data_IF_157668018421
#
_entry.id   IF_157668018421
#
_cell.length_a   1.000
_cell.length_b   1.000
_cell.length_c   1.000
_cell.angle_alpha   90.00
_cell.angle_beta   90.00
_cell.angle_gamma   90.00
#
_symmetry.space_group_name_H-M   'P 1'
#
loop_
_entity.id
_entity.type
_entity.pdbx_description
1 polymer ?
#
# COMPACT_ATOMS: atom_id res chain seq x y z
N UNK A 1 -34.38 15.38 2.25
CA UNK A 1 -33.11 15.93 3.36
C UNK A 1 -31.69 15.82 2.51
N UNK A 2 -31.29 16.98 2.52
CA UNK A 2 -29.87 17.12 2.46
C UNK A 2 -29.23 16.69 3.62
N UNK A 3 -29.03 15.85 3.66
CA UNK A 3 -27.23 15.36 4.57
C UNK A 3 -26.80 15.69 4.54
N UNK A 4 -26.38 16.42 5.96
CA UNK A 4 -24.94 17.72 6.19
C UNK A 4 -23.49 16.88 5.34
N UNK A 5 -22.84 17.63 5.19
CA UNK A 5 -21.46 16.87 4.13
C UNK A 5 -20.58 17.43 5.28
N UNK A 6 -20.87 18.18 6.46
CA UNK A 6 -19.73 18.35 7.11
C UNK A 6 -18.85 17.33 8.00
N UNK A 7 -17.69 17.12 7.61
CA UNK A 7 -16.84 16.29 8.16
C UNK A 7 -16.20 16.48 9.80
N UNK A 8 -16.46 17.73 10.34
CA UNK A 8 -15.50 17.98 11.75
C UNK A 8 -16.11 16.86 12.60
N UNK A 9 -17.15 15.87 12.86
CA UNK A 9 -17.39 15.28 13.89
C UNK A 9 -17.31 13.79 12.90
N UNK A 10 -18.10 14.08 12.03
CA UNK A 10 -17.94 12.32 10.72
C UNK A 10 -16.71 11.94 11.18
N UNK A 11 -15.70 12.07 10.81
CA UNK A 11 -14.10 12.26 10.12
C UNK A 11 -13.67 11.53 11.49
N UNK A 12 -13.87 12.45 12.64
CA UNK A 12 -12.93 12.45 13.94
C UNK A 12 -13.46 11.02 14.72
N UNK A 13 -14.79 10.93 14.46
CA UNK A 13 -15.50 9.70 15.32
C UNK A 13 -15.59 8.59 14.33
N UNK A 14 -15.37 8.60 13.28
CA UNK A 14 -14.70 7.42 12.75
C UNK A 14 -13.89 6.88 12.49
N UNK A 15 -12.85 7.74 12.75
CA UNK A 15 -11.14 6.87 13.10
C UNK A 15 -11.24 6.66 14.15
N UNK A 16 -11.56 7.33 15.31
CA UNK A 16 -11.09 7.03 16.34
C UNK A 16 -11.87 5.31 17.18
N UNK A 17 -12.86 5.36 16.29
CA UNK A 17 -13.75 3.83 16.28
C UNK A 17 -12.88 2.94 15.98
N UNK A 18 -12.50 2.95 14.55
CA UNK A 18 -11.71 2.20 13.66
C UNK A 18 -10.71 1.74 14.25
N UNK A 19 -9.69 3.15 15.19
CA UNK A 19 -8.44 2.46 15.51
C UNK A 19 -8.48 2.19 17.18
N UNK A 20 -9.95 2.31 17.93
CA UNK A 20 -10.49 1.71 19.48
C UNK A 20 -9.83 0.05 18.59
N UNK A 21 -10.99 -0.44 17.69
CA UNK A 21 -11.29 -1.79 17.35
C UNK A 21 -9.52 -2.27 16.40
N UNK A 22 -9.00 -1.46 16.25
CA UNK A 22 -7.73 -1.76 15.85
C UNK A 22 -6.66 -2.38 16.93
N UNK A 23 -6.80 -1.56 18.00
CA UNK A 23 -5.98 -1.62 18.96
C UNK A 23 -6.48 -2.82 20.05
N UNK A 24 -7.98 -3.32 19.57
CA UNK A 24 -8.53 -4.36 20.36
C UNK A 24 -7.88 -5.84 19.63
N UNK A 25 -8.31 -5.45 18.32
CA UNK A 25 -7.91 -7.09 17.40
C UNK A 25 -6.53 -7.40 17.50
N UNK A 26 -5.70 -6.38 17.61
CA UNK A 26 -3.85 -6.27 17.29
C UNK A 26 -3.99 -7.05 18.82
N UNK A 27 -3.86 -6.20 19.87
CA UNK A 27 -3.83 -7.36 21.51
C UNK A 27 -4.30 -8.29 21.35
N UNK A 28 -5.78 -8.86 20.64
CA UNK A 28 -6.03 -10.02 20.57
C UNK A 28 -5.43 -11.04 19.94
N UNK A 29 -5.32 -10.57 18.30
CA UNK A 29 -4.57 -11.38 17.50
C UNK A 29 -3.06 -11.56 17.00
N UNK A 30 -2.37 -10.23 17.42
CA UNK A 30 -0.98 -9.89 16.59
C UNK A 30 -0.31 -10.01 17.88
N UNK A 31 0.99 -10.99 17.38
CA UNK A 31 2.57 -11.09 18.46
C UNK A 31 3.99 -11.04 17.62
N UNK A 32 4.87 -10.38 17.98
CA UNK A 32 5.89 -10.56 17.44
C UNK A 32 6.51 -11.68 17.17
N UNK A 33 7.28 -12.11 15.53
CA UNK A 33 8.03 -13.07 15.34
C UNK A 33 9.09 -13.32 16.13
N UNK A 34 10.02 -14.32 15.48
CA UNK A 34 11.19 -14.82 16.60
C UNK A 34 12.36 -13.64 16.54
N UNK A 35 12.12 -13.31 15.41
CA UNK A 35 12.97 -12.11 14.97
C UNK A 35 12.83 -10.70 15.76
N UNK A 36 11.82 -10.60 16.53
CA UNK A 36 11.24 -9.25 16.88
C UNK A 36 11.05 -9.35 18.57
N UNK A 37 10.59 -11.03 18.77
CA UNK A 37 10.41 -10.97 20.34
C UNK A 37 11.25 -10.97 21.34
N UNK A 38 11.19 -10.04 22.03
CA UNK A 38 12.03 -9.48 23.30
C UNK A 38 12.56 -10.68 24.49
N UNK A 39 11.55 -11.75 24.24
CA UNK A 39 11.06 -13.02 24.98
C UNK A 39 12.15 -13.62 24.47
N UNK A 40 12.78 -14.26 23.24
CA UNK A 40 13.57 -14.73 22.64
C UNK A 40 15.01 -14.88 22.58
N UNK A 41 15.05 -12.94 22.64
CA UNK A 41 15.88 -12.08 21.37
C UNK A 41 17.03 -11.46 22.94
N UNK A 42 18.56 -11.80 22.67
CA UNK A 42 19.08 -11.05 24.09
C UNK A 42 19.94 -9.80 23.85
N UNK A 43 19.33 -9.12 22.39
CA UNK A 43 19.36 -7.57 22.39
C UNK A 43 21.12 -7.91 21.44
N UNK A 44 21.28 -9.04 21.43
CA UNK A 44 22.45 -9.33 20.10
C UNK A 44 21.73 -10.15 19.24
N UNK A 45 22.30 -9.69 17.63
CA UNK A 45 22.07 -9.86 16.45
C UNK A 45 23.29 -10.45 15.51
N UNK A 46 22.68 -11.49 14.95
CA UNK A 46 24.11 -12.18 13.54
C UNK A 46 23.03 -10.84 12.44
N UNK A 47 23.64 -9.95 11.49
CA UNK A 47 23.79 -9.39 10.81
C UNK A 47 23.25 -10.29 9.35
N UNK A 48 23.36 -11.52 9.39
CA UNK A 48 23.43 -12.39 8.05
C UNK A 48 22.02 -13.11 8.50
N UNK A 49 21.79 -13.63 9.96
CA UNK A 49 20.33 -14.36 9.86
C UNK A 49 19.24 -13.53 10.20
N UNK A 50 19.49 -12.32 10.82
CA UNK A 50 18.23 -11.43 11.03
C UNK A 50 17.51 -11.04 10.09
N UNK A 51 16.39 -10.76 9.12
CA UNK A 51 15.68 -10.13 8.69
C UNK A 51 15.53 -8.76 8.31
N UNK A 52 15.67 -8.18 9.50
CA UNK A 52 15.97 -6.36 9.37
C UNK A 52 17.13 -6.40 8.83
N UNK A 53 18.26 -6.90 8.59
CA UNK A 53 19.21 -6.72 7.69
C UNK A 53 19.07 -6.58 6.54
N UNK A 54 18.60 -7.68 5.99
CA UNK A 54 18.66 -7.91 4.56
C UNK A 54 17.13 -7.36 4.09
N UNK A 55 15.87 -6.95 5.26
CA UNK A 55 14.48 -7.08 4.36
C UNK A 55 14.39 -5.53 4.64
N UNK A 56 14.89 -4.83 5.91
CA UNK A 56 15.12 -3.14 5.83
C UNK A 56 14.96 -2.07 5.20
N UNK A 57 16.47 -2.58 4.16
CA UNK A 57 15.92 -1.54 3.05
C UNK A 57 14.93 -1.64 2.01
N UNK A 58 14.38 -2.72 1.35
CA UNK A 58 13.17 -2.74 0.59
C UNK A 58 11.98 -2.19 1.13
N UNK A 59 11.84 -2.29 2.87
CA UNK A 59 10.58 -1.90 3.60
C UNK A 59 10.97 0.14 3.51
N UNK A 60 12.03 0.32 3.41
CA UNK A 60 12.53 1.86 3.38
C UNK A 60 12.43 2.37 2.26
N UNK A 61 12.45 1.66 1.50
CA UNK A 61 12.47 2.33 -0.16
C UNK A 61 10.48 2.06 -0.74
N UNK A 62 9.98 1.10 -0.55
CA UNK A 62 9.07 0.98 -0.37
C UNK A 62 7.28 1.74 0.61
N UNK A 63 7.96 2.28 1.42
CA UNK A 63 7.63 3.24 2.48
C UNK A 63 8.17 4.80 1.34
N UNK A 64 9.17 4.84 1.09
CA UNK A 64 9.20 6.02 0.09
C UNK A 64 8.04 5.80 -1.24
N UNK A 65 7.95 4.39 -2.00
CA UNK A 65 6.91 5.07 -2.24
C UNK A 65 5.79 4.91 -2.18
N UNK A 66 5.18 4.20 -1.16
CA UNK A 66 3.94 4.76 -0.33
C UNK A 66 3.41 6.11 0.24
N UNK A 67 4.52 6.54 0.74
CA UNK A 67 4.06 8.28 1.51
C UNK A 67 4.33 9.23 0.79
N UNK A 68 5.52 9.16 -0.45
CA UNK A 68 5.84 10.49 -0.72
C UNK A 68 5.88 10.26 -2.04
N UNK A 69 6.15 8.53 -2.57
CA UNK A 69 5.68 8.47 -4.30
C UNK A 69 4.38 8.84 -4.61
N UNK A 70 3.67 7.98 -4.15
CA UNK A 70 1.93 7.86 -4.78
C UNK A 70 1.34 9.25 -3.68
N UNK A 71 1.73 9.46 -2.76
CA UNK A 71 1.66 11.11 -2.15
C UNK A 71 1.60 12.35 -2.60
N UNK A 72 2.40 12.31 -3.58
CA UNK A 72 3.33 13.81 -4.56
C UNK A 72 2.79 13.43 -5.89
N UNK A 73 2.68 12.37 -6.34
CA UNK A 73 2.26 11.76 -7.77
C UNK A 73 0.19 12.30 -7.47
N UNK A 74 -0.04 12.34 -6.74
CA UNK A 74 -1.95 12.25 -6.53
C UNK A 74 -1.75 13.71 -6.26
N UNK A 75 -0.89 14.32 -6.33
CA UNK A 75 -1.42 15.73 -6.10
C UNK A 75 -1.14 16.86 -7.10
N UNK A 76 -1.29 15.85 -8.34
CA UNK A 76 -1.86 16.91 -9.93
C UNK A 76 -2.68 17.59 -10.40
N UNK A 77 -3.96 17.70 -9.67
CA UNK A 77 -4.69 18.33 -9.70
C UNK A 77 -4.77 19.54 -8.80
N UNK A 78 -4.64 20.89 -8.75
CA UNK A 78 -4.20 22.59 -8.62
C UNK A 78 -4.54 22.23 -7.57
N UNK A 79 -6.23 22.02 -7.53
CA UNK A 79 -6.95 22.25 -5.98
C UNK A 79 -7.35 21.27 -5.07
N UNK A 80 -6.84 19.89 -5.40
CA UNK A 80 -6.76 18.75 -4.83
C UNK A 80 -5.13 18.62 -4.16
N UNK A 81 -4.31 19.52 -4.77
CA UNK A 81 -3.10 18.65 -4.03
C UNK A 81 -2.35 18.43 -2.75
N UNK A 82 -2.97 19.10 -1.56
CA UNK A 82 -2.92 19.42 -0.62
C UNK A 82 -3.61 18.11 -0.08
N UNK A 83 -5.09 17.81 -0.15
CA UNK A 83 -6.02 16.41 0.16
C UNK A 83 -5.51 15.51 -0.58
N UNK A 84 -4.94 15.55 -1.57
CA UNK A 84 -4.78 14.52 -2.26
C UNK A 84 -3.47 13.73 -1.31
N UNK A 85 -1.85 14.62 -1.10
CA UNK A 85 -1.24 13.93 -0.17
C UNK A 85 -1.65 13.54 1.28
N UNK A 86 -2.66 14.52 1.81
CA UNK A 86 -3.23 13.91 3.33
C UNK A 86 -3.85 13.10 3.31
N UNK A 87 -5.07 12.79 2.37
CA UNK A 87 -5.88 11.45 2.38
C UNK A 87 -5.05 10.37 1.76
N UNK A 88 -3.96 10.49 0.65
CA UNK A 88 -3.02 9.47 0.62
C UNK A 88 -2.34 8.77 1.88
N UNK A 89 -1.64 9.73 2.65
CA UNK A 89 -1.13 9.36 4.12
C UNK A 89 -2.32 8.94 5.21
N UNK A 90 -3.35 9.41 5.38
CA UNK A 90 -3.93 8.84 6.08
C UNK A 90 -4.74 7.61 5.74
N UNK A 91 -5.22 7.27 4.25
CA UNK A 91 -5.62 6.20 3.95
C UNK A 91 -4.25 4.92 4.07
N UNK A 92 -3.12 5.08 3.34
CA UNK A 92 -2.25 4.89 3.85
C UNK A 92 -2.10 3.90 5.25
N UNK A 93 -1.95 4.71 5.99
CA UNK A 93 -1.71 3.82 7.87
C UNK A 93 -3.28 3.27 7.60
N UNK A 94 -4.19 3.91 7.86
CA UNK A 94 -4.99 2.76 7.69
C UNK A 94 -5.22 1.39 7.76
N UNK A 95 -4.91 1.11 6.14
CA UNK A 95 -4.60 0.48 5.23
C UNK A 95 -3.55 -0.25 5.92
N UNK A 96 -2.38 -0.01 5.52
CA UNK A 96 -0.85 -0.95 6.22
C UNK A 96 -1.64 -1.73 7.75
N UNK A 97 -2.29 -1.08 8.55
CA UNK A 97 -2.74 -1.96 10.00
C UNK A 97 -3.53 -2.54 9.82
N UNK A 98 -4.95 -2.27 8.62
CA UNK A 98 -5.84 -3.59 8.43
C UNK A 98 -5.25 -4.45 7.35
N UNK A 99 -4.45 -4.33 6.76
CA UNK A 99 -4.02 -5.37 5.80
C UNK A 99 -2.96 -6.50 6.97
N UNK A 100 -2.51 -5.50 7.76
CA UNK A 100 -1.40 -6.66 8.78
C UNK A 100 -2.57 -8.07 9.55
N UNK A 101 -3.56 -7.49 9.96
CA UNK A 101 -4.55 -8.09 10.76
C UNK A 101 -5.52 -9.47 9.42
N UNK A 102 -6.07 -8.73 8.03
CA UNK A 102 -6.61 -9.37 7.12
C UNK A 102 -5.94 -10.28 6.35
N UNK A 103 -4.47 -9.57 5.97
CA UNK A 103 -3.61 -11.03 5.21
C UNK A 103 -2.91 -11.90 6.01
N UNK A 104 -2.70 -11.55 7.51
CA UNK A 104 -2.29 -12.00 8.89
C UNK A 104 -2.86 -13.31 8.74
N UNK A 105 -4.03 -13.43 8.77
CA UNK A 105 -4.83 -14.44 8.84
C UNK A 105 -4.75 -15.60 8.10
N UNK A 106 -4.20 -15.37 6.55
CA UNK A 106 -4.22 -16.43 5.86
C UNK A 106 -3.02 -16.96 5.47
N UNK A 107 -2.22 -15.89 5.43
CA UNK A 107 -0.74 -16.28 5.64
C UNK A 107 0.22 -16.37 6.62
N UNK A 108 0.09 -15.79 7.40
CA UNK A 108 1.02 -15.32 8.78
C UNK A 108 -0.13 -16.11 10.00
N UNK A 109 -0.59 -16.69 10.29
CA UNK A 109 -1.76 -17.27 11.26
C UNK A 109 -0.69 -18.73 11.75
N UNK A 110 -0.24 -18.97 12.70
CA UNK A 110 0.07 -19.86 13.44
C UNK A 110 0.00 -19.81 14.92
N UNK A 111 -0.42 -20.78 15.74
CA UNK A 111 -0.47 -20.88 17.05
C UNK A 111 -1.42 -19.85 17.56
N UNK A 112 -2.71 -19.97 16.90
CA UNK A 112 -3.64 -19.04 17.68
C UNK A 112 -3.21 -17.23 17.33
N UNK A 113 -2.29 -16.94 16.49
CA UNK A 113 -1.81 -15.51 16.44
C UNK A 113 -0.97 -15.60 15.15
N UNK A 114 -1.03 -14.30 15.04
CA UNK A 114 -0.33 -13.04 13.22
C UNK A 114 0.80 -13.08 14.14
N UNK A 115 1.92 -13.51 13.64
CA UNK A 115 2.89 -12.99 13.83
C UNK A 115 3.69 -11.95 13.00
N UNK A 116 4.29 -10.78 13.56
CA UNK A 116 4.46 -9.78 13.04
C UNK A 116 5.92 -9.90 12.60
N UNK A 117 5.92 -9.43 11.91
CA UNK A 117 7.80 -9.49 11.25
C UNK A 117 7.78 -8.38 10.29
N UNK A 118 9.17 -7.95 9.51
CA UNK A 118 9.34 -7.05 8.44
C UNK A 118 8.37 -7.68 7.53
N UNK A 119 8.62 -8.99 7.21
CA UNK A 119 7.97 -9.37 5.84
C UNK A 119 6.33 -9.21 5.87
N UNK A 120 5.59 -9.03 7.25
CA UNK A 120 4.20 -9.27 7.11
C UNK A 120 3.99 -7.61 6.60
N UNK A 121 5.10 -6.46 7.40
CA UNK A 121 4.77 -4.72 6.83
C UNK A 121 5.01 -4.60 5.71
N UNK A 122 5.78 -5.34 4.87
CA UNK A 122 6.03 -5.44 3.57
C UNK A 122 4.90 -5.71 2.22
N UNK A 123 4.47 -7.16 3.16
CA UNK A 123 3.25 -7.61 2.00
C UNK A 123 1.76 -6.52 3.00
N UNK A 124 1.39 -5.90 3.63
CA UNK A 124 1.09 -4.85 4.34
C UNK A 124 0.93 -3.36 3.09
N UNK A 125 2.31 -3.30 3.05
CA UNK A 125 2.58 -2.03 1.71
C UNK A 125 2.31 -2.32 0.84
N UNK A 126 2.23 -3.47 0.51
CA UNK A 126 1.69 -3.71 -1.00
C UNK A 126 0.11 -3.78 -1.66
N UNK A 127 -0.26 -5.09 -0.24
CA UNK A 127 -1.79 -4.19 0.34
C UNK A 127 -2.25 -2.81 0.55
N UNK A 128 -1.33 -2.07 0.61
CA UNK A 128 -1.68 -0.27 0.90
C UNK A 128 -1.67 -0.07 -0.52
N UNK A 129 -0.77 -0.41 -1.65
CA UNK A 129 -0.55 0.24 -2.74
C UNK A 129 -1.65 -0.42 -3.57
N UNK A 130 -2.20 -1.39 -3.61
CA UNK A 130 -3.33 -1.52 -4.41
C UNK A 130 -4.83 -0.64 -4.36
N UNK A 131 -5.09 0.10 -2.75
CA UNK A 131 -5.85 0.92 -1.88
C UNK A 131 -5.28 2.56 -2.78
N UNK A 132 -4.46 2.80 -2.90
CA UNK A 132 -3.47 3.85 -3.65
C UNK A 132 -4.03 3.67 -5.10
N UNK A 133 -3.39 2.67 -5.76
CA UNK A 133 -3.54 2.58 -7.09
C UNK A 133 -5.10 3.02 -7.31
N UNK A 134 -6.51 2.26 -6.81
CA UNK A 134 -8.10 2.33 -6.41
C UNK A 134 -8.32 3.53 -6.39
N UNK A 135 -7.49 4.67 -5.30
CA UNK A 135 -7.48 5.72 -4.72
C UNK A 135 -7.57 6.88 -6.33
N UNK A 136 -6.55 6.28 -6.91
CA UNK A 136 -6.10 6.75 -7.99
C UNK A 136 -7.33 7.26 -9.37
N UNK A 137 -7.93 6.09 -9.14
CA UNK A 137 -9.53 5.91 -10.08
C UNK A 137 -10.67 6.93 -9.44
N UNK A 138 -10.41 7.19 -8.49
CA UNK A 138 -11.62 8.25 -7.82
C UNK A 138 -11.33 8.98 -7.14
N UNK A 139 -9.52 9.61 -7.47
CA UNK A 139 -9.00 10.99 -7.07
C UNK A 139 -10.07 12.08 -7.30
N UNK A 140 -10.01 13.45 -6.69
CA UNK A 140 -10.83 14.46 -6.16
C UNK A 140 -12.56 14.09 -6.21
N UNK A 141 -12.95 13.29 -6.35
CA UNK A 141 -14.44 12.89 -6.19
C UNK A 141 -14.99 11.74 -4.95
N UNK A 142 -14.00 11.74 -4.07
CA UNK A 142 -14.23 11.03 -3.17
C UNK A 142 -13.87 11.86 -1.68
N UNK A 143 -14.38 11.90 -0.56
CA UNK A 143 -13.71 12.37 0.15
C UNK A 143 -13.30 11.67 1.39
N UNK A 144 -12.61 11.85 2.63
CA UNK A 144 -11.51 11.00 3.34
C UNK A 144 -12.58 9.57 4.11
N UNK A 145 -13.62 10.07 4.55
CA UNK A 145 -14.40 8.78 4.81
C UNK A 145 -14.45 7.80 3.70
N UNK A 146 -15.20 8.00 2.84
CA UNK A 146 -15.21 7.02 1.30
C UNK A 146 -14.15 6.53 0.84
N UNK A 147 -12.85 7.26 1.02
CA UNK A 147 -11.63 6.27 0.86
C UNK A 147 -10.80 5.87 2.37
N UNK A 148 -11.68 5.71 3.29
CA UNK A 148 -11.46 4.69 4.47
C UNK A 148 -12.27 3.45 4.18
N UNK A 149 -13.69 4.15 3.65
CA UNK A 149 -14.24 3.11 3.58
C UNK A 149 -13.79 2.02 2.31
N UNK A 150 -13.57 2.31 1.16
CA UNK A 150 -12.97 1.87 0.20
C UNK A 150 -12.01 0.75 0.72
N UNK A 151 -11.04 1.38 1.26
CA UNK A 151 -9.49 0.41 1.94
C UNK A 151 -10.21 -0.33 2.67
N UNK A 152 -11.01 -0.21 3.61
CA UNK A 152 -11.77 -1.32 4.74
C UNK A 152 -12.12 -2.58 3.70
N UNK A 153 -12.86 -2.63 2.78
CA UNK A 153 -13.75 -3.66 1.94
C UNK A 153 -12.50 -3.60 0.86
N UNK A 154 -11.97 -3.27 0.34
CA UNK A 154 -10.89 -3.69 -0.68
C UNK A 154 -9.83 -4.61 0.02
N UNK A 155 -9.16 -4.25 1.03
CA UNK A 155 -7.99 -5.07 1.82
C UNK A 155 -8.41 -6.72 1.68
N UNK A 156 -9.75 -7.15 2.30
CA UNK A 156 -10.35 -8.10 2.19
C UNK A 156 -11.08 -8.86 1.04
N UNK A 157 -10.91 -8.02 0.28
CA UNK A 157 -11.05 -8.54 -1.25
C UNK A 157 -9.72 -8.99 -1.75
N UNK A 158 -8.88 -8.19 -1.87
CA UNK A 158 -7.69 -8.20 -2.30
C UNK A 158 -6.70 -9.61 -1.53
N UNK A 159 -7.29 -9.91 0.20
CA UNK A 159 -5.96 -10.58 0.17
C UNK A 159 -7.13 -11.81 0.16
N UNK A 160 -8.38 -12.00 -0.04
CA UNK A 160 -9.01 -13.54 -0.09
C UNK A 160 -8.72 -13.63 -1.74
N UNK A 161 -8.12 -12.87 -2.61
CA UNK A 161 -8.04 -13.11 -4.16
C UNK A 161 -6.58 -13.78 -4.34
N UNK A 162 -5.54 -13.23 -3.22
CA UNK A 162 -4.63 -13.31 -3.20
C UNK A 162 -3.91 -14.19 -2.76
N UNK A 163 -4.73 -14.73 -1.58
CA UNK A 163 -4.70 -16.42 -1.01
C UNK A 163 -5.07 -17.22 -1.97
N UNK A 164 -5.96 -16.80 -2.71
CA UNK A 164 -6.67 -18.04 -3.61
C UNK A 164 -5.52 -18.25 -5.33
N UNK A 165 -5.16 -17.03 -5.37
CA UNK A 165 -4.42 -17.23 -6.47
C UNK A 165 -3.39 -18.02 -6.41
N UNK A 166 -2.38 -17.23 -5.36
CA UNK A 166 -0.90 -17.94 -4.57
C UNK A 166 -1.40 -19.43 -4.38
N UNK A 167 -1.92 -19.84 -3.70
CA UNK A 167 -2.38 -20.97 -3.11
C UNK A 167 -2.69 -22.27 -3.88
N UNK A 168 -3.97 -22.09 -4.87
CA UNK A 168 -4.64 -22.38 -5.66
C UNK A 168 -3.99 -22.58 -7.40
N UNK A 169 -3.83 -21.30 -7.89
CA UNK A 169 -3.67 -21.51 -9.05
C UNK A 169 -1.95 -20.83 -9.17
N UNK A 170 -1.35 -20.90 -8.18
CA UNK A 170 -0.10 -21.16 -8.36
C UNK A 170 0.63 -20.22 -9.23
N UNK A 171 0.19 -19.03 -8.89
CA UNK A 171 0.98 -17.81 -10.59
C UNK A 171 1.72 -17.12 -9.52
N UNK A 172 2.67 -17.19 -10.16
CA UNK A 172 4.28 -16.20 -10.18
C UNK A 172 3.79 -14.72 -10.78
N UNK A 173 3.79 -13.89 -9.64
CA UNK A 173 3.46 -12.90 -9.50
C UNK A 173 4.12 -11.59 -8.82
N UNK A 174 5.81 -11.72 -8.75
CA UNK A 174 6.69 -11.09 -7.83
C UNK A 174 6.34 -9.91 -7.45
N UNK A 175 6.18 -8.99 -8.61
CA UNK A 175 6.04 -7.41 -9.15
C UNK A 175 4.39 -7.32 -8.96
N UNK A 176 3.53 -8.14 -8.58
CA UNK A 176 2.15 -7.91 -8.36
C UNK A 176 1.57 -7.15 -9.47
N UNK A 177 1.87 -7.43 -10.90
CA UNK A 177 1.57 -7.14 -12.37
C UNK A 177 -0.57 -7.61 -12.29
N UNK A 178 -0.34 -8.57 -11.75
CA UNK A 178 -2.05 -9.25 -11.84
C UNK A 178 -2.71 -8.75 -10.55
N UNK A 179 -1.87 -9.34 -9.69
CA UNK A 179 -2.85 -9.46 -7.96
C UNK A 179 -2.82 -7.23 -7.55
N UNK A 180 -1.77 -6.53 -7.58
CA UNK A 180 -1.83 -5.37 -7.34
C UNK A 180 -2.07 -4.52 -8.60
N UNK A 181 -1.39 -4.58 -9.42
CA UNK A 181 -1.83 -3.63 -10.40
C UNK A 181 -2.84 -3.70 -11.05
N UNK A 182 -3.53 -4.96 -11.99
CA UNK A 182 -4.62 -4.85 -12.64
C UNK A 182 -5.88 -5.10 -11.44
N UNK A 183 -5.66 -5.97 -10.84
CA UNK A 183 -6.47 -5.88 -9.61
C UNK A 183 -7.08 -4.54 -8.92
N UNK A 184 -6.02 -3.71 -8.36
CA UNK A 184 -6.65 -2.46 -7.99
C UNK A 184 -6.96 -1.70 -9.07
N UNK A 185 -6.69 -1.78 -10.70
CA UNK A 185 -6.66 -0.52 -11.28
C UNK A 185 -8.49 -1.45 -11.87
N UNK A 186 -8.80 -2.45 -12.08
CA UNK A 186 -10.17 -2.18 -12.09
C UNK A 186 -11.11 -2.15 -10.86
N UNK A 187 -10.50 -2.46 -9.85
CA UNK A 187 -11.43 -1.86 -8.06
C UNK A 187 -12.08 -0.75 -8.49
N UNK A 188 -10.66 -0.19 -8.81
CA UNK A 188 -11.17 1.44 -8.59
C UNK A 188 -12.38 1.96 -9.88
N UNK A 189 -11.91 1.45 -10.88
CA UNK A 189 -12.70 1.98 -11.78
C UNK A 189 -14.52 0.95 -12.05
N UNK A 190 -14.09 0.06 -11.03
CA UNK A 190 -15.64 -0.42 -10.89
C UNK A 190 -16.91 0.77 -10.73
N UNK A 191 -16.46 2.04 -10.35
CA UNK A 191 -17.52 2.89 -9.81
C UNK A 191 -17.98 3.64 -11.41
N UNK A 192 -18.37 3.75 -12.27
CA UNK A 192 -18.70 4.46 -13.26
C UNK A 192 -19.59 5.36 -13.56
N UNK A 193 -20.35 5.20 -12.17
CA UNK A 193 -21.25 6.68 -11.83
C UNK A 193 -20.47 8.08 -11.60
N UNK A 194 -18.54 7.83 -11.37
CA UNK A 194 -18.17 9.33 -11.35
C UNK A 194 -17.26 9.38 -12.46
N UNK A 195 -17.74 9.02 -13.55
CA UNK A 195 -17.09 8.84 -14.91
C UNK A 195 -17.32 10.62 -15.95
N UNK A 196 -18.10 11.77 -15.27
CA UNK A 196 -18.57 12.91 -15.67
C UNK A 196 -17.32 13.38 -14.90
N UNK A 197 -16.45 14.14 -16.28
CA UNK A 197 -15.75 14.80 -15.86
C UNK A 197 -16.30 16.23 -14.97
N UNK A 198 -14.83 16.68 -14.37
CA UNK A 198 -14.91 17.95 -13.69
C UNK A 198 -14.34 19.62 -14.35
N UNK A 199 -14.50 20.58 -14.18
CA UNK A 199 -13.67 21.70 -14.58
C UNK A 199 -12.50 22.13 -14.09
N UNK A 200 -12.78 21.55 -12.73
CA UNK A 200 -11.67 21.61 -11.72
C UNK A 200 -10.37 19.92 -11.89
N UNK A 201 -10.44 19.97 -12.75
CA UNK A 201 -9.74 18.56 -13.57
C UNK A 201 -8.88 18.88 -14.13
N UNK A 202 -7.64 20.14 -13.27
CA UNK A 202 -6.83 21.13 -14.34
C UNK A 202 -5.32 20.74 -13.19
N UNK A 203 -4.47 21.01 -13.92
CA UNK A 203 -3.22 21.10 -13.12
C UNK A 203 -2.51 22.30 -13.41
N UNK A 204 -1.22 23.01 -12.79
CA UNK A 204 -0.89 24.02 -12.71
C UNK A 204 1.22 23.68 -12.55
N UNK A 205 1.97 24.16 -12.68
CA UNK A 205 3.13 24.64 -12.80
C UNK A 205 3.50 23.35 -11.37
N UNK A 206 3.09 24.27 -10.19
CA UNK A 206 4.03 23.56 -9.02
C UNK A 206 2.90 22.15 -8.65
N UNK A 207 1.62 22.21 -9.02
CA UNK A 207 0.91 21.10 -9.00
C UNK A 207 1.86 20.07 -9.40
N UNK A 208 2.31 20.15 -11.27
CA UNK A 208 2.80 19.44 -12.05
C UNK A 208 4.43 19.03 -11.02
N UNK A 209 5.39 20.23 -10.64
CA UNK A 209 6.15 19.85 -10.55
C UNK A 209 6.34 18.27 -8.98
N UNK A 210 4.92 18.83 -7.93
CA UNK A 210 4.94 18.19 -7.22
C UNK A 210 4.53 16.48 -7.64
N UNK A 211 3.93 16.23 -8.57
CA UNK A 211 3.57 15.11 -9.55
C UNK A 211 4.78 14.39 -9.93
N UNK A 212 5.32 15.35 -10.81
CA UNK A 212 6.93 14.82 -11.32
C UNK A 212 7.57 14.26 -10.16
N UNK A 213 7.70 14.87 -8.76
CA UNK A 213 8.72 14.56 -7.62
C UNK A 213 7.81 12.98 -6.98
N UNK A 214 6.89 13.38 -7.30
CA UNK A 214 6.22 11.30 -6.78
C UNK A 214 6.58 10.30 -8.21
N UNK A 215 6.65 10.98 -9.35
CA UNK A 215 6.66 10.23 -10.25
C UNK A 215 8.37 9.65 -9.86
N UNK A 216 9.29 10.38 -9.60
CA UNK A 216 10.36 9.93 -9.60
C UNK A 216 11.18 8.90 -8.28
N UNK A 217 10.44 9.39 -7.12
CA UNK A 217 10.30 8.53 -6.21
C UNK A 217 9.77 7.02 -6.62
N UNK A 218 8.66 6.93 -7.07
CA UNK A 218 8.53 5.22 -7.71
C UNK A 218 9.40 5.17 -8.94
N UNK A 219 9.63 5.79 -9.79
CA UNK A 219 10.76 5.19 -10.69
C UNK A 219 12.11 4.71 -10.13
N UNK A 220 12.10 5.35 -9.19
CA UNK A 220 13.70 5.36 -8.61
C UNK A 220 13.62 3.84 -7.94
N UNK A 221 12.21 3.87 -6.65
CA UNK A 221 12.54 2.52 -5.87
C UNK A 221 11.69 1.50 -6.27
N UNK A 222 11.13 1.93 -7.99
CA UNK A 222 10.66 -0.10 -8.49
C UNK A 222 11.32 -0.71 -8.21
N UNK A 223 12.12 -0.58 -8.63
CA UNK A 223 13.48 -1.66 -8.77
C UNK A 223 13.16 -2.52 -7.27
N UNK A 224 13.37 -2.22 -6.15
CA UNK A 224 13.15 -3.07 -4.91
C UNK A 224 11.36 -3.08 -4.30
N UNK A 225 10.85 -2.49 -4.84
CA UNK A 225 9.28 -3.35 -5.19
C UNK A 225 9.09 -4.23 -6.00
N UNK A 226 9.76 -4.61 -7.37
CA UNK A 226 9.70 -5.59 -8.21
C UNK A 226 10.62 -7.33 -7.44
N UNK A 227 11.57 -6.88 -6.22
CA UNK A 227 12.14 -7.82 -5.81
C UNK A 227 12.10 -8.00 -4.59
N UNK A 228 11.10 -7.39 -3.69
CA UNK A 228 11.22 -7.96 -2.26
C UNK A 228 10.40 -8.91 -1.71
N UNK A 229 9.56 -9.61 -2.71
CA UNK A 229 9.17 -10.72 -2.57
C UNK A 229 9.60 -11.57 -3.31
N UNK A 230 10.46 -11.42 -4.41
CA UNK A 230 11.02 -12.87 -5.17
C UNK A 230 11.66 -13.81 -4.45
N UNK A 231 12.46 -14.74 -5.04
CA UNK A 231 13.70 -15.56 -4.48
C UNK A 231 14.78 -15.44 -4.04
N UNK A 232 15.12 -15.14 -3.19
CA UNK A 232 16.49 -14.70 -2.60
C UNK A 232 17.83 -15.10 -3.75
N UNK A 233 18.52 -14.53 -3.82
CA UNK A 233 19.96 -14.91 -5.14
C UNK A 233 19.82 -14.45 -6.32
N UNK A 234 19.51 -15.32 -7.55
CA UNK A 234 19.43 -14.71 -8.80
C UNK A 234 18.19 -13.97 -9.24
N UNK A 235 17.07 -14.73 -8.12
CA UNK A 235 16.03 -14.25 -9.01
C UNK A 235 15.71 -12.44 -8.53
N UNK A 236 16.06 -12.55 -7.61
CA UNK A 236 15.50 -11.40 -6.73
C UNK A 236 16.44 -10.65 -7.73
N UNK A 237 17.96 -10.68 -7.98
CA UNK A 237 19.24 -9.79 -8.73
C UNK A 237 18.43 -9.18 -9.83
N UNK A 238 18.17 -10.79 -10.94
CA UNK A 238 17.15 -10.26 -12.25
C UNK A 238 16.19 -8.92 -11.92
N UNK A 239 15.58 -9.68 -10.92
CA UNK A 239 14.12 -8.54 -10.53
C UNK A 239 14.50 -7.10 -11.10
N UNK A 240 15.66 -6.52 -10.06
CA UNK A 240 16.21 -5.38 -9.93
C UNK A 240 16.37 -5.26 -11.38
N UNK A 241 17.50 -5.75 -12.26
CA UNK A 241 17.65 -5.35 -13.18
C UNK A 241 17.23 -5.37 -14.72
N UNK A 242 16.13 -6.22 -14.74
CA UNK A 242 15.06 -6.22 -15.68
C UNK A 242 14.23 -5.31 -15.19
N UNK A 243 13.86 -4.80 -13.95
CA UNK A 243 12.86 -3.48 -14.30
C UNK A 243 13.57 -2.45 -14.37
N UNK A 244 14.51 -1.86 -14.06
CA UNK A 244 15.79 -1.02 -14.23
C UNK A 244 15.54 -0.18 -15.13
N UNK A 245 16.12 -1.73 -16.66
CA UNK A 245 15.56 -1.44 -17.96
C UNK A 245 14.64 -1.37 -18.29
N UNK A 246 13.27 -1.64 -17.84
CA UNK A 246 12.14 -2.16 -18.45
C UNK A 246 11.69 -0.32 -18.44
N UNK A 247 11.99 0.14 -17.20
CA UNK A 247 11.63 1.62 -16.72
C UNK A 247 12.31 2.62 -17.53
N UNK A 248 13.79 2.25 -17.41
CA UNK A 248 14.81 2.84 -18.72
C UNK A 248 14.06 3.05 -20.05
N UNK A 249 13.72 1.97 -20.65
CA UNK A 249 12.97 2.09 -21.98
C UNK A 249 11.59 2.66 -21.68
N UNK A 250 10.89 2.06 -21.07
CA UNK A 250 9.36 2.77 -20.88
C UNK A 250 9.64 4.40 -21.06
N UNK A 251 10.17 4.85 -20.11
CA UNK A 251 10.74 6.51 -20.37
C UNK A 251 11.03 7.10 -21.83
N UNK A 252 11.88 6.51 -22.25
CA UNK A 252 12.65 7.45 -23.64
C UNK A 252 11.83 6.92 -24.89
N UNK A 253 10.63 5.86 -24.40
CA UNK A 253 9.05 6.04 -25.65
C UNK A 253 8.25 6.39 -25.04
N UNK A 254 8.10 7.20 -23.98
CA UNK A 254 6.63 7.56 -23.02
C UNK A 254 6.14 9.35 -24.32
#
# INVERSE_FOLDING_TARGET
>A
MSASTSLKLRLPTFVLVLEVVMIALYGIFVTYDDNSNAKLQNNETDPMENSMYRDYPYFADIQVMIFLGFGCLLAFFRFYGFSGMVFNFLTATLAIQWAILIQGYFQFYSDGKIHLGLINLINAEFACAVVLISFGAVLGKTGPVQLLVMALLEIPIFAVTEWAVLKYLRINDAGGSILIHLFASYFGLGRPSLNKGHPKETTRYNSDILSVMGTLFLWVFWPSFNSALTFNGDDQHRAVLHTFLGLSSSTITA
#
